data_IF_805221668599
#
_entry.id   IF_805221668599
#
_cell.length_a   1.000
_cell.length_b   1.000
_cell.length_c   1.000
_cell.angle_alpha   90.00
_cell.angle_beta   90.00
_cell.angle_gamma   90.00
#
_symmetry.space_group_name_H-M   'P 1'
#
loop_
_entity.id
_entity.type
_entity.pdbx_description
1 polymer ?
#
# COMPACT_ATOMS: atom_id res chain seq x y z
N UNK A 1 -15.18 24.26 2.13
CA UNK A 1 -14.12 22.99 1.90
C UNK A 1 -13.96 22.63 2.91
N UNK A 2 -14.29 21.03 2.23
CA UNK A 2 -15.07 20.12 3.21
C UNK A 2 -13.78 19.51 4.37
N UNK A 3 -14.92 18.87 5.72
CA UNK A 3 -14.20 17.88 6.69
C UNK A 3 -13.71 16.58 5.12
N UNK A 4 -14.13 15.91 4.44
CA UNK A 4 -13.92 15.31 3.50
C UNK A 4 -12.20 15.06 2.89
N UNK A 5 -11.90 16.53 2.79
CA UNK A 5 -10.41 16.91 2.27
C UNK A 5 -9.61 16.23 3.73
N UNK A 6 -9.85 16.69 4.75
CA UNK A 6 -9.35 16.26 6.10
C UNK A 6 -8.99 14.71 6.17
N UNK A 7 -10.19 14.64 6.12
CA UNK A 7 -10.32 12.97 5.95
C UNK A 7 -9.53 12.14 5.39
N UNK A 8 -9.52 12.58 3.87
CA UNK A 8 -8.52 12.63 2.84
C UNK A 8 -7.05 12.32 3.36
N UNK A 9 -7.10 13.46 3.83
CA UNK A 9 -5.30 13.62 4.24
C UNK A 9 -4.96 12.84 5.46
N UNK A 10 -5.94 12.78 6.30
CA UNK A 10 -5.59 11.89 7.87
C UNK A 10 -5.71 10.79 7.35
N UNK A 11 -5.91 10.22 6.86
CA UNK A 11 -6.29 8.46 6.04
C UNK A 11 -4.97 7.93 5.48
N UNK A 12 -4.66 9.51 4.67
CA UNK A 12 -3.90 9.03 3.75
C UNK A 12 -1.52 9.13 4.39
N UNK A 13 -2.04 9.82 5.55
CA UNK A 13 -1.29 10.45 6.24
C UNK A 13 -1.32 9.16 7.36
N UNK A 14 -2.11 8.19 7.19
CA UNK A 14 -1.97 6.64 8.45
C UNK A 14 -1.66 5.74 8.13
N UNK A 15 -2.21 6.00 6.32
CA UNK A 15 -1.55 4.41 5.86
C UNK A 15 -0.25 4.74 5.12
N UNK A 16 -0.06 5.99 4.86
CA UNK A 16 1.64 5.94 4.51
C UNK A 16 2.21 6.19 5.82
N UNK A 17 2.24 6.68 6.79
CA UNK A 17 2.82 6.03 8.23
C UNK A 17 2.71 4.74 8.27
N UNK A 18 1.65 3.89 8.53
CA UNK A 18 1.17 2.53 9.17
C UNK A 18 1.77 1.89 8.05
N UNK A 19 2.01 1.82 6.77
CA UNK A 19 2.74 1.28 5.62
C UNK A 19 4.38 1.37 5.84
N UNK A 20 4.37 2.58 5.96
CA UNK A 20 5.73 2.56 6.01
C UNK A 20 6.83 1.89 7.26
N UNK A 21 5.48 2.40 8.74
CA UNK A 21 5.76 1.31 9.53
C UNK A 21 5.99 0.09 9.88
N UNK A 22 4.98 -0.27 9.21
CA UNK A 22 4.44 -2.18 8.90
C UNK A 22 5.83 -2.44 8.16
N UNK A 23 5.89 -2.03 6.83
CA UNK A 23 6.97 -2.60 6.14
C UNK A 23 8.15 -2.87 6.47
N UNK A 24 8.79 -1.51 7.11
CA UNK A 24 10.33 -1.22 7.77
C UNK A 24 10.25 -2.20 8.97
N UNK A 25 9.42 -2.16 9.98
CA UNK A 25 9.28 -3.16 11.18
C UNK A 25 9.31 -4.25 10.67
N UNK A 26 7.96 -4.68 9.65
CA UNK A 26 8.04 -5.96 9.28
C UNK A 26 9.15 -7.10 8.44
N UNK A 27 9.85 -6.40 7.72
CA UNK A 27 10.86 -6.64 7.31
C UNK A 27 12.19 -6.42 7.86
N UNK A 28 12.31 -5.93 9.00
CA UNK A 28 13.01 -5.40 9.97
C UNK A 28 13.38 -7.01 10.82
N UNK A 29 12.28 -7.11 11.51
CA UNK A 29 11.58 -8.51 12.51
C UNK A 29 11.44 -9.91 11.23
N UNK A 30 11.18 -9.78 10.30
CA UNK A 30 11.82 -10.91 9.17
C UNK A 30 13.34 -11.13 8.74
N UNK A 31 13.88 -10.08 8.61
CA UNK A 31 15.69 -10.20 8.13
C UNK A 31 15.98 -10.65 9.94
N UNK A 32 16.06 -10.06 10.91
CA UNK A 32 16.28 -10.32 12.45
C UNK A 32 15.96 -11.88 12.72
N UNK A 33 14.85 -12.39 12.29
CA UNK A 33 14.26 -13.65 12.16
C UNK A 33 15.13 -14.68 11.44
N UNK A 34 16.47 -14.80 10.56
CA UNK A 34 17.19 -15.72 10.19
C UNK A 34 16.47 -15.70 8.53
N UNK A 35 15.05 -15.24 8.10
CA UNK A 35 14.48 -15.09 7.03
C UNK A 35 15.62 -13.93 5.96
N UNK A 36 15.54 -14.34 5.48
CA UNK A 36 16.67 -13.43 4.02
C UNK A 36 16.02 -12.59 3.81
N UNK A 37 16.05 -11.27 3.60
CA UNK A 37 15.07 -9.95 3.51
C UNK A 37 14.67 -10.70 2.07
N UNK A 38 13.46 -10.64 2.10
CA UNK A 38 12.43 -11.65 1.09
C UNK A 38 12.67 -10.73 -0.53
N UNK A 39 13.72 -11.61 -1.18
CA UNK A 39 13.92 -11.37 -1.80
C UNK A 39 12.39 -11.82 -2.62
N UNK A 40 11.44 -10.76 -2.82
CA UNK A 40 10.40 -11.08 -3.14
C UNK A 40 10.48 -11.77 -4.68
N UNK A 41 10.23 -12.92 -4.65
CA UNK A 41 10.13 -13.81 -5.64
C UNK A 41 9.56 -12.97 -7.01
N UNK A 42 10.08 -13.31 -8.14
CA UNK A 42 9.63 -12.43 -9.25
C UNK A 42 8.23 -12.71 -9.42
N UNK A 43 7.93 -13.74 -9.16
CA UNK A 43 5.95 -14.43 -8.72
C UNK A 43 5.65 -13.62 -8.06
N UNK A 44 5.80 -13.52 -6.56
CA UNK A 44 4.84 -12.03 -5.88
C UNK A 44 4.70 -10.75 -6.22
N UNK A 45 6.33 -10.31 -6.54
CA UNK A 45 6.54 -8.68 -7.12
C UNK A 45 4.94 -8.96 -8.45
N UNK A 46 5.36 -10.10 -9.55
CA UNK A 46 4.26 -10.01 -10.60
C UNK A 46 2.88 -9.87 -9.84
N UNK A 47 2.47 -11.07 -8.78
CA UNK A 47 1.49 -10.48 -8.57
C UNK A 47 0.61 -9.29 -7.75
N UNK A 48 1.62 -9.27 -7.09
CA UNK A 48 1.43 -7.54 -5.88
C UNK A 48 1.10 -6.64 -7.52
N UNK A 49 1.87 -6.56 -8.14
CA UNK A 49 1.70 -5.74 -9.46
C UNK A 49 0.47 -5.41 -10.88
N UNK A 50 0.01 -7.28 -10.43
CA UNK A 50 -1.02 -7.06 -11.21
C UNK A 50 -2.46 -6.67 -10.01
N UNK A 51 -2.38 -7.37 -8.66
CA UNK A 51 -3.35 -6.64 -7.85
C UNK A 51 -3.38 -5.21 -8.05
N UNK A 52 -2.20 -4.22 -7.56
CA UNK A 52 -2.11 -2.72 -7.76
C UNK A 52 -2.67 -2.63 -8.80
N UNK A 53 -2.57 -2.91 -9.83
CA UNK A 53 -3.06 -2.59 -11.62
C UNK A 53 -5.11 -2.38 -11.77
N UNK A 54 -4.70 -3.84 -11.18
CA UNK A 54 -6.32 -3.85 -11.18
C UNK A 54 -7.35 -2.67 -9.97
N UNK A 55 -6.64 -2.91 -8.92
CA UNK A 55 -6.72 -1.75 -8.02
C UNK A 55 -7.11 -0.09 -8.40
N UNK A 56 -6.01 0.12 -9.08
CA UNK A 56 -5.93 1.56 -9.66
C UNK A 56 -7.20 1.24 -10.44
N UNK A 57 -7.04 0.19 -11.64
CA UNK A 57 -8.13 0.58 -12.57
C UNK A 57 -9.62 0.81 -12.07
N UNK A 58 -9.75 -0.03 -10.91
CA UNK A 58 -11.06 0.28 -9.85
C UNK A 58 -11.22 1.68 -9.51
N UNK A 59 -10.09 2.18 -8.77
CA UNK A 59 -10.20 3.22 -8.12
C UNK A 59 -10.36 4.54 -8.94
N UNK A 60 -9.66 4.20 -10.68
CA UNK A 60 -9.95 4.92 -11.62
C UNK A 60 -11.48 5.18 -11.78
N UNK A 61 -12.29 4.05 -11.88
CA UNK A 61 -13.49 4.19 -11.97
C UNK A 61 -14.83 5.13 -11.27
N UNK A 62 -14.13 4.42 -9.85
CA UNK A 62 -14.47 5.19 -8.69
C UNK A 62 -14.22 6.60 -8.56
N UNK A 63 -13.20 7.02 -9.43
CA UNK A 63 -13.17 8.73 -9.45
C UNK A 63 -13.68 9.03 -10.51
N UNK A 64 -13.69 8.94 -11.80
CA UNK A 64 -15.12 9.12 -12.78
C UNK A 64 -16.57 9.32 -12.19
N UNK A 65 -16.81 8.03 -11.61
CA UNK A 65 -18.32 8.03 -11.22
C UNK A 65 -18.49 9.32 -9.96
N UNK A 66 -17.38 9.67 -9.15
CA UNK A 66 -17.80 10.63 -7.74
C UNK A 66 -17.63 11.78 -8.25
N UNK A 67 -17.44 12.28 -9.29
CA UNK A 67 -17.18 13.49 -10.00
C UNK A 67 -18.78 14.17 -10.53
#
# INVERSE_FOLDING_TARGET
MSLNSIINMLTRMVTRRAVNWGINKGIDRMAKSGGKPAAVSAKQAKTMRTAVKRARQAARLTRRIGR
#
